data_IF_271245034783
#
_entry.id   IF_271245034783
#
_cell.length_a   1.000
_cell.length_b   1.000
_cell.length_c   1.000
_cell.angle_alpha   90.00
_cell.angle_beta   90.00
_cell.angle_gamma   90.00
#
_symmetry.space_group_name_H-M   'P 1'
#
loop_
_entity.id
_entity.type
_entity.pdbx_description
1 polymer ?
#
# COMPACT_ATOMS: atom_id res chain seq x y z
N UNK A 1 13.41 -16.18 -16.89
CA UNK A 1 12.81 -16.03 -15.91
C UNK A 1 11.37 -16.76 -15.54
N UNK A 2 10.54 -17.63 -14.61
CA UNK A 2 9.39 -17.85 -14.50
C UNK A 2 8.88 -16.23 -13.67
N UNK A 3 7.20 -15.90 -14.38
CA UNK A 3 7.02 -14.14 -14.09
C UNK A 3 6.84 -15.11 -12.12
N UNK A 4 6.84 -14.18 -10.91
CA UNK A 4 6.54 -14.31 -9.90
C UNK A 4 5.06 -14.35 -9.82
N UNK A 5 4.52 -15.23 -9.10
CA UNK A 5 2.98 -14.92 -8.43
C UNK A 5 2.62 -14.87 -6.99
N UNK A 6 3.41 -14.40 -6.32
CA UNK A 6 3.16 -14.63 -4.82
C UNK A 6 1.29 -14.49 -4.28
N UNK A 7 1.09 -12.84 -5.18
CA UNK A 7 0.00 -12.63 -5.27
C UNK A 7 -1.00 -13.64 -5.55
N UNK A 8 -1.10 -14.10 -6.75
CA UNK A 8 -2.02 -15.19 -7.34
C UNK A 8 -1.82 -16.22 -6.51
N UNK A 9 -0.85 -16.81 -5.98
CA UNK A 9 -0.78 -18.17 -5.01
C UNK A 9 -1.08 -17.95 -3.65
N UNK A 10 -1.40 -16.57 -3.29
CA UNK A 10 -2.14 -16.54 -1.58
C UNK A 10 -3.44 -16.51 -2.35
N UNK A 11 -4.15 -15.94 -3.46
CA UNK A 11 -6.02 -15.62 -4.11
C UNK A 11 -6.14 -17.51 -3.74
N UNK A 12 -5.10 -18.20 -4.86
CA UNK A 12 -5.22 -19.69 -4.78
C UNK A 12 -5.48 -20.48 -3.41
N UNK A 13 -4.44 -19.82 -2.33
CA UNK A 13 -4.45 -20.43 -0.94
C UNK A 13 -5.62 -20.16 -0.02
N UNK A 14 -6.11 -18.78 -0.40
CA UNK A 14 -7.33 -18.48 0.42
C UNK A 14 -8.71 -19.07 0.33
N UNK A 15 -8.89 -19.20 -1.51
CA UNK A 15 -10.18 -20.35 -1.95
C UNK A 15 -9.94 -21.75 -1.75
N UNK A 16 -9.06 -22.26 -1.58
CA UNK A 16 -8.83 -23.81 -1.49
C UNK A 16 -9.09 -23.74 0.17
N UNK A 17 -8.38 -23.08 0.95
CA UNK A 17 -8.38 -23.35 2.29
C UNK A 17 -8.78 -22.41 3.74
N UNK A 18 -9.29 -21.08 3.27
CA UNK A 18 -9.52 -20.06 3.58
C UNK A 18 -11.36 -20.60 4.39
N UNK A 19 -10.81 -19.87 5.47
CA UNK A 19 -11.86 -20.83 6.78
C UNK A 19 -13.08 -19.22 6.04
N UNK A 20 -14.34 -19.71 6.20
CA UNK A 20 -15.52 -18.95 6.24
C UNK A 20 -15.79 -18.02 7.53
N UNK A 21 -15.83 -16.76 7.20
CA UNK A 21 -16.31 -15.71 8.45
C UNK A 21 -17.17 -14.93 8.06
N UNK A 22 -18.26 -14.54 9.40
CA UNK A 22 -18.63 -13.01 9.09
C UNK A 22 -17.69 -11.83 9.04
N UNK A 23 -18.14 -10.81 8.69
CA UNK A 23 -17.54 -9.45 8.63
C UNK A 23 -18.65 -8.92 8.95
N UNK A 24 -17.69 -7.35 9.04
CA UNK A 24 -19.07 -5.97 9.80
C UNK A 24 -19.98 -5.53 8.32
N UNK A 25 -19.85 -5.87 7.00
CA UNK A 25 -20.87 -5.61 6.07
C UNK A 25 -21.59 -6.62 6.05
N UNK A 26 -21.54 -7.57 6.15
CA UNK A 26 -22.42 -8.90 6.55
C UNK A 26 -22.46 -9.19 4.87
N UNK A 27 -21.50 -9.12 4.01
CA UNK A 27 -20.85 -9.72 2.91
C UNK A 27 -20.42 -11.08 3.19
N UNK A 28 -19.71 -11.38 4.12
CA UNK A 28 -18.91 -12.99 4.52
C UNK A 28 -17.54 -12.78 3.41
N UNK A 29 -17.11 -13.11 4.14
CA UNK A 29 -15.33 -13.85 3.80
C UNK A 29 -15.15 -15.05 3.72
N UNK A 30 -14.52 -15.25 2.76
CA UNK A 30 -12.91 -16.69 3.46
C UNK A 30 -11.58 -16.07 3.39
N UNK A 31 -10.99 -16.38 4.39
CA UNK A 31 -9.92 -15.95 4.94
C UNK A 31 -8.81 -17.14 5.56
N UNK A 32 -7.46 -16.52 5.34
CA UNK A 32 -6.44 -17.00 6.09
C UNK A 32 -6.03 -16.00 7.38
N UNK A 33 -5.26 -16.65 8.18
CA UNK A 33 -4.35 -15.84 9.02
C UNK A 33 -3.14 -15.96 9.04
N UNK A 34 -2.14 -15.25 8.77
CA UNK A 34 -0.89 -14.76 8.72
C UNK A 34 -0.27 -15.15 7.46
N UNK A 35 0.05 -14.60 6.57
CA UNK A 35 1.00 -14.69 5.52
C UNK A 35 2.11 -13.41 4.68
N UNK A 36 2.81 -13.74 4.07
CA UNK A 36 3.99 -12.92 3.41
C UNK A 36 4.20 -13.33 1.97
N UNK A 37 4.30 -12.01 1.10
CA UNK A 37 4.68 -12.00 -0.02
C UNK A 37 5.94 -11.31 0.44
N UNK A 38 6.88 -11.61 -1.33
CA UNK A 38 8.44 -11.17 -1.58
C UNK A 38 8.26 -10.60 -2.94
N UNK A 39 8.59 -9.25 -2.93
CA UNK A 39 9.02 -8.71 -4.03
C UNK A 39 10.30 -8.08 -4.45
N UNK A 40 11.64 -8.90 -5.23
CA UNK A 40 12.47 -7.99 -5.63
C UNK A 40 12.38 -6.96 -6.67
N UNK A 41 12.66 -5.36 -6.01
CA UNK A 41 12.23 -4.34 -6.66
C UNK A 41 13.31 -4.22 -7.30
N UNK A 42 14.58 -4.44 -7.60
CA UNK A 42 15.37 -4.29 -8.70
C UNK A 42 14.91 -5.71 -10.02
N UNK A 43 13.95 -6.47 -9.52
CA UNK A 43 13.72 -7.26 -11.15
C UNK A 43 12.22 -6.30 -11.67
N UNK A 44 11.57 -6.02 -11.25
CA UNK A 44 10.16 -4.97 -11.62
C UNK A 44 9.33 -4.65 -10.62
N UNK A 45 8.50 -3.75 -10.90
CA UNK A 45 7.68 -2.96 -10.31
C UNK A 45 6.55 -3.70 -10.00
N UNK A 46 6.51 -4.25 -8.87
CA UNK A 46 5.05 -5.47 -8.55
C UNK A 46 3.69 -4.73 -8.24
N UNK A 47 3.74 -4.25 -9.63
CA UNK A 47 2.62 -3.89 -10.00
C UNK A 47 1.57 -5.37 -11.02
N UNK A 48 0.79 -5.65 -10.37
CA UNK A 48 -0.32 -7.07 -10.89
C UNK A 48 -0.81 -7.10 -12.66
N UNK A 49 -0.38 -8.09 -13.25
CA UNK A 49 -0.76 -7.76 -14.75
C UNK A 49 -1.72 -8.76 -14.82
N UNK A 50 -2.74 -9.61 -14.00
CA UNK A 50 -3.41 -10.07 -14.13
C UNK A 50 -5.02 -9.82 -13.74
N UNK A 51 -5.07 -8.46 -14.01
CA UNK A 51 -5.91 -7.88 -14.33
C UNK A 51 -5.53 -6.20 -14.19
N UNK A 52 -6.27 -5.00 -14.84
CA UNK A 52 -5.68 -3.59 -15.03
C UNK A 52 -5.60 -3.10 -13.29
N UNK A 53 -4.97 -2.72 -12.93
CA UNK A 53 -5.27 -1.85 -11.26
C UNK A 53 -5.14 -0.45 -12.00
N UNK A 54 -5.51 0.52 -11.00
CA UNK A 54 -5.59 2.18 -11.58
C UNK A 54 -4.65 2.66 -11.07
N UNK A 55 -3.70 2.81 -11.38
CA UNK A 55 -2.48 3.25 -11.16
C UNK A 55 -2.41 4.97 -10.70
N UNK A 56 -3.53 6.00 -11.21
CA UNK A 56 -3.29 7.27 -11.01
C UNK A 56 -4.10 7.06 -9.62
N UNK A 57 -5.05 6.25 -8.92
CA UNK A 57 -5.24 6.54 -7.88
C UNK A 57 -4.51 5.89 -7.10
N UNK A 58 -3.52 5.19 -7.02
CA UNK A 58 -2.12 4.54 -6.02
C UNK A 58 -1.00 5.57 -5.84
N UNK A 59 -1.02 6.38 -7.23
CA UNK A 59 0.07 7.51 -7.25
C UNK A 59 -0.07 8.68 -6.73
N UNK A 60 -2.03 9.16 -6.60
CA UNK A 60 -2.44 10.25 -5.97
C UNK A 60 -2.58 10.16 -4.24
N UNK A 61 -2.95 8.51 -4.29
CA UNK A 61 -3.33 8.29 -2.72
C UNK A 61 -2.02 8.46 -1.92
N UNK A 62 -0.68 7.98 -2.20
CA UNK A 62 0.68 7.98 -1.96
C UNK A 62 1.20 9.52 -1.67
N UNK A 63 0.84 10.47 -2.52
CA UNK A 63 1.41 11.72 -2.40
C UNK A 63 0.67 12.39 -1.41
N UNK A 64 -0.92 11.83 -1.22
CA UNK A 64 -1.90 13.02 -0.49
C UNK A 64 -1.43 12.21 1.21
N UNK A 65 -1.10 10.84 1.33
CA UNK A 65 -0.17 10.68 2.52
C UNK A 65 1.02 11.37 2.66
N UNK A 66 1.94 11.42 2.31
CA UNK A 66 2.91 11.80 1.89
C UNK A 66 2.73 13.42 2.24
N UNK A 67 1.83 14.02 2.28
CA UNK A 67 1.12 15.69 2.30
C UNK A 67 0.75 15.82 3.88
N UNK A 68 0.79 15.09 4.36
CA UNK A 68 -0.21 14.52 5.65
C UNK A 68 -1.63 15.18 5.79
N UNK A 69 -2.70 14.94 4.29
CA UNK A 69 -3.57 15.35 4.49
C UNK A 69 -4.40 14.50 5.08
N UNK A 70 -6.09 14.91 5.33
CA UNK A 70 -7.24 13.88 5.57
C UNK A 70 -8.14 14.08 5.09
N UNK A 71 -7.74 15.51 3.90
CA UNK A 71 -9.57 15.30 3.55
C UNK A 71 -9.46 15.19 2.29
N UNK A 72 -10.44 14.51 1.29
CA UNK A 72 -10.87 14.11 0.56
C UNK A 72 -10.85 14.88 -1.13
N UNK A 73 -11.16 16.12 -0.46
CA UNK A 73 -11.03 16.98 -1.68
C UNK A 73 -9.63 17.08 -2.76
N UNK A 74 -8.58 16.59 -2.07
CA UNK A 74 -7.70 16.94 -2.77
C UNK A 74 -7.26 15.70 -3.82
N UNK A 75 -8.16 15.03 -3.25
CA UNK A 75 -8.06 13.28 -4.32
C UNK A 75 -9.09 14.00 -5.34
N UNK A 76 -10.18 14.29 -4.77
CA UNK A 76 -11.34 14.45 -5.82
C UNK A 76 -11.09 15.26 -7.06
N UNK A 77 -10.59 16.90 -6.88
CA UNK A 77 -10.04 17.76 -8.03
C UNK A 77 -8.94 16.90 -8.89
N UNK A 78 -8.46 15.95 -8.35
CA UNK A 78 -7.62 15.41 -9.20
C UNK A 78 -8.68 13.90 -9.69
N UNK A 79 -9.73 13.65 -9.50
CA UNK A 79 -10.53 12.52 -10.55
C UNK A 79 -10.35 10.99 -9.42
N UNK A 80 -9.62 11.20 -8.42
CA UNK A 80 -9.66 9.83 -7.64
C UNK A 80 -10.49 10.06 -6.78
N UNK A 81 -11.39 8.65 -6.78
CA UNK A 81 -12.71 9.17 -5.60
C UNK A 81 -12.74 7.44 -3.89
N UNK A 82 -11.29 7.14 -4.42
CA UNK A 82 -11.47 5.80 -3.47
C UNK A 82 -11.63 5.87 -1.83
N UNK A 83 -11.90 7.22 -1.50
CA UNK A 83 -11.73 7.17 -0.43
C UNK A 83 -13.49 8.42 0.44
N UNK A 84 -14.45 8.32 -1.20
CA UNK A 84 -15.27 9.22 -1.00
C UNK A 84 -16.65 8.64 -0.09
N UNK A 85 -16.76 7.12 -0.24
CA UNK A 85 -17.79 6.57 0.82
C UNK A 85 -17.75 6.60 2.29
N UNK A 86 -16.35 6.94 3.07
CA UNK A 86 -15.61 6.78 4.42
C UNK A 86 -15.55 8.46 4.92
N UNK A 87 -15.51 9.56 3.92
CA UNK A 87 -15.46 10.79 4.41
C UNK A 87 -16.42 11.39 4.86
N UNK A 88 -16.88 12.58 5.50
CA UNK A 88 -17.85 13.09 6.04
C UNK A 88 -18.11 14.36 5.25
N UNK A 89 -19.17 14.67 5.38
CA UNK A 89 -20.23 15.84 4.65
C UNK A 89 -18.61 16.66 3.94
N UNK A 90 -17.97 17.03 5.17
CA UNK A 90 -17.14 18.02 4.75
C UNK A 90 -15.46 17.48 4.20
N UNK A 91 -15.84 16.38 3.63
CA UNK A 91 -14.88 15.75 2.72
C UNK A 91 -13.40 15.01 3.84
N UNK A 92 -13.68 15.04 5.55
CA UNK A 92 -12.58 14.52 6.33
C UNK A 92 -12.75 13.26 6.49
N UNK A 93 -11.83 12.45 6.85
CA UNK A 93 -11.47 11.39 7.42
C UNK A 93 -11.46 10.73 8.62
N UNK A 94 -10.55 12.30 9.12
CA UNK A 94 -10.25 12.31 10.74
C UNK A 94 -8.46 11.96 10.62
N UNK A 95 -7.93 11.54 11.91
CA UNK A 95 -6.30 11.45 11.81
C UNK A 95 -5.96 9.89 11.53
N UNK A 96 -5.91 9.88 10.37
CA UNK A 96 -5.93 8.50 9.01
C UNK A 96 -4.60 9.13 8.50
N UNK A 97 -3.79 8.19 7.88
CA UNK A 97 -2.65 7.45 7.69
C UNK A 97 -1.80 8.72 7.18
N UNK A 98 -1.78 9.75 6.56
CA UNK A 98 -1.53 10.57 6.20
C UNK A 98 -0.58 11.72 7.40
N UNK A 99 -1.68 11.45 8.01
CA UNK A 99 -1.56 12.71 9.68
C UNK A 99 -0.87 11.82 10.32
N UNK A 100 -1.07 10.51 10.60
CA UNK A 100 0.12 9.52 11.14
C UNK A 100 0.95 9.74 10.86
N UNK A 101 1.85 10.07 9.62
CA UNK A 101 2.97 9.67 9.18
C UNK A 101 3.84 10.81 9.09
N UNK A 102 2.84 12.20 9.10
CA UNK A 102 3.66 13.13 9.17
C UNK A 102 3.16 14.11 9.90
N UNK A 103 2.48 13.52 11.21
CA UNK A 103 1.74 14.76 12.12
C UNK A 103 1.51 14.22 13.34
N UNK A 104 2.21 13.05 13.70
CA UNK A 104 1.80 12.03 14.76
C UNK A 104 1.77 13.04 16.34
N UNK A 105 1.14 12.88 17.01
CA UNK A 105 0.85 13.33 18.38
C UNK A 105 1.47 13.08 19.75
N UNK A 106 2.06 14.03 20.19
CA UNK A 106 2.79 13.53 21.30
C UNK A 106 2.25 13.99 22.70
N UNK A 107 2.36 13.54 23.97
CA UNK A 107 2.10 14.25 24.94
C UNK A 107 2.33 15.50 26.07
N UNK A 108 3.46 16.04 24.99
CA UNK A 108 3.72 17.58 25.48
C UNK A 108 3.12 18.12 24.35
N UNK A 109 2.24 17.86 23.40
CA UNK A 109 1.78 18.56 22.46
C UNK A 109 2.37 18.83 21.23
N UNK A 110 3.40 18.60 21.12
CA UNK A 110 4.12 18.41 19.71
C UNK A 110 3.84 17.44 19.19
N UNK A 111 4.41 17.64 17.66
CA UNK A 111 4.19 16.53 16.78
C UNK A 111 5.44 15.90 16.23
N UNK A 112 5.41 15.03 15.85
CA UNK A 112 6.51 14.10 14.82
C UNK A 112 5.78 13.46 13.98
N UNK A 113 6.90 14.39 12.94
CA UNK A 113 6.88 13.79 10.81
C UNK A 113 7.77 12.13 10.81
N UNK A 114 7.24 11.64 11.20
CA UNK A 114 7.94 9.80 11.07
C UNK A 114 8.10 9.59 9.72
N UNK A 115 7.71 10.03 8.72
CA UNK A 115 8.68 10.04 7.48
C UNK A 115 10.05 10.83 7.34
N UNK A 116 10.06 12.01 7.84
CA UNK A 116 11.24 13.23 7.77
C UNK A 116 11.86 12.33 8.62
N UNK A 117 11.76 11.55 10.18
CA UNK A 117 12.48 11.24 11.24
C UNK A 117 12.76 9.43 10.51
N UNK A 118 12.21 9.05 9.45
CA UNK A 118 12.80 7.37 9.34
C UNK A 118 13.59 8.20 8.01
N UNK A 119 13.64 8.86 6.78
CA UNK A 119 14.81 9.24 6.23
C UNK A 119 15.87 9.76 6.74
N UNK A 120 15.65 10.48 7.42
CA UNK A 120 17.01 11.20 8.18
C UNK A 120 17.91 9.71 9.09
N UNK A 121 16.98 8.91 9.82
CA UNK A 121 17.88 7.87 9.81
C UNK A 121 18.31 6.87 8.97
N UNK A 122 17.89 6.63 8.16
CA UNK A 122 18.17 6.05 6.52
C UNK A 122 19.52 6.88 5.71
N UNK A 123 19.77 8.15 5.94
CA UNK A 123 20.85 9.05 5.68
C UNK A 123 21.96 8.90 7.11
N UNK A 124 21.05 8.63 8.35
CA UNK A 124 22.79 9.16 9.49
C UNK A 124 22.82 7.90 10.09
N UNK A 125 22.39 6.88 9.57
CA UNK A 125 22.30 5.56 10.84
C UNK A 125 21.19 4.43 10.02
N UNK A 126 21.62 3.76 8.68
CA UNK A 126 21.26 2.76 7.79
C UNK A 126 20.83 1.76 8.43
N UNK A 127 21.83 0.87 9.41
CA UNK A 127 21.71 -0.09 10.20
C UNK A 127 20.67 -0.48 11.13
N UNK A 128 20.42 1.14 11.62
CA UNK A 128 19.10 1.42 12.62
C UNK A 128 17.88 0.07 12.50
N UNK A 129 18.00 -0.65 13.50
CA UNK A 129 16.73 -1.44 13.60
C UNK A 129 15.42 -0.79 14.16
N UNK A 130 15.19 0.89 14.25
CA UNK A 130 14.03 1.34 14.68
C UNK A 130 13.51 2.44 13.48
N UNK A 131 13.72 1.97 12.11
CA UNK A 131 13.60 2.81 11.32
C UNK A 131 12.28 2.34 10.83
N UNK A 132 11.13 2.53 11.76
CA UNK A 132 9.70 1.92 11.38
C UNK A 132 8.69 3.47 11.57
N UNK A 133 7.43 3.56 10.51
CA UNK A 133 6.21 4.35 10.61
C UNK A 133 5.11 3.43 10.92
N UNK A 134 3.97 3.62 11.69
CA UNK A 134 2.90 3.49 12.56
C UNK A 134 1.73 4.58 12.09
N UNK A 135 1.00 3.89 11.34
CA UNK A 135 -0.26 4.96 11.38
C UNK A 135 -1.22 4.17 12.51
N UNK A 136 -1.36 3.18 12.96
CA UNK A 136 -1.56 2.62 14.14
C UNK A 136 -1.43 3.48 15.77
N UNK A 137 -2.64 4.69 15.49
CA UNK A 137 -2.86 5.51 16.71
C UNK A 137 -3.61 4.89 17.86
N UNK A 138 -3.57 4.18 18.83
CA UNK A 138 -4.33 3.65 19.53
C UNK A 138 -5.33 4.58 20.25
N UNK A 139 -4.41 5.61 20.63
CA UNK A 139 -5.52 7.05 21.09
C UNK A 139 -6.51 8.00 20.52
N UNK A 140 -6.20 7.35 19.05
CA UNK A 140 -7.06 8.16 17.91
C UNK A 140 -7.71 7.63 17.63
N UNK A 141 -7.68 6.32 17.03
CA UNK A 141 -8.55 5.29 16.23
C UNK A 141 -10.07 5.58 16.55
N UNK A 142 -10.79 6.06 17.84
CA UNK A 142 -12.00 6.15 17.04
C UNK A 142 -12.54 7.31 16.88
N UNK A 143 -11.58 8.67 16.54
CA UNK A 143 -11.49 9.77 15.70
C UNK A 143 -11.42 9.30 14.40
N UNK A 144 -11.29 7.85 13.73
CA UNK A 144 -10.55 7.90 12.23
C UNK A 144 -11.84 7.51 11.37
N UNK A 145 -12.31 7.29 10.67
CA UNK A 145 -13.27 6.90 9.29
C UNK A 145 -12.89 5.53 9.43
N UNK A 146 -11.93 5.29 8.96
CA UNK A 146 -11.40 3.67 9.46
C UNK A 146 -10.46 3.92 9.78
N UNK A 147 -10.23 2.81 10.57
CA UNK A 147 -9.21 2.23 10.92
C UNK A 147 -7.67 1.81 10.59
N UNK A 148 -6.57 2.15 10.34
CA UNK A 148 -5.83 1.86 9.26
C UNK A 148 -5.53 0.19 9.16
N UNK A 149 -5.87 -0.41 7.67
CA UNK A 149 -5.33 -1.69 7.57
C UNK A 149 -3.96 -1.82 7.38
N UNK A 150 -3.00 -1.14 6.65
CA UNK A 150 -1.71 -0.97 6.83
C UNK A 150 -1.12 0.02 7.90
N UNK A 151 -1.20 -0.75 9.04
CA UNK A 151 -0.72 -0.51 10.70
C UNK A 151 0.50 -0.11 10.11
N UNK A 152 1.71 -0.68 10.16
CA UNK A 152 2.56 -0.19 10.36
C UNK A 152 3.79 -0.47 9.46
N UNK A 153 4.96 -0.04 8.57
CA UNK A 153 5.86 -0.52 7.95
C UNK A 153 7.63 -0.18 8.56
N UNK A 154 8.42 -0.89 7.99
CA UNK A 154 10.01 -0.98 8.74
C UNK A 154 10.81 -0.71 7.54
N UNK A 155 11.63 -0.48 7.04
CA UNK A 155 12.60 -0.17 6.61
C UNK A 155 14.05 -1.07 7.00
N UNK A 156 14.88 -1.33 6.19
CA UNK A 156 15.77 -2.25 6.01
C UNK A 156 17.14 -1.79 5.10
N UNK A 157 18.38 -1.37 5.25
CA UNK A 157 19.31 -1.91 4.35
C UNK A 157 19.83 -2.82 4.62
N UNK A 158 20.48 -3.29 3.58
CA UNK A 158 21.54 -4.17 3.34
C UNK A 158 22.11 -4.17 1.71
N UNK A 159 23.71 -3.99 1.92
CA UNK A 159 24.61 -3.96 0.89
C UNK A 159 24.01 -2.81 -0.14
N UNK A 160 23.66 -1.67 0.63
CA UNK A 160 23.44 -0.89 0.31
C UNK A 160 21.75 -0.32 -0.76
N UNK A 161 21.11 -1.63 -0.30
CA UNK A 161 19.96 -1.67 -0.56
C UNK A 161 18.46 -1.65 0.11
N UNK A 162 18.13 -0.75 0.09
CA UNK A 162 16.29 -0.41 1.04
C UNK A 162 15.43 -1.17 0.36
N UNK A 163 15.24 -2.64 1.57
CA UNK A 163 13.76 -3.22 1.59
C UNK A 163 13.31 -2.72 2.47
N UNK A 164 11.40 -2.62 2.21
CA UNK A 164 10.45 -1.93 3.41
C UNK A 164 9.48 -3.52 3.55
N UNK A 165 9.40 -3.58 4.78
CA UNK A 165 7.60 -4.31 5.18
C UNK A 165 7.10 -3.77 5.76
N UNK A 166 6.01 -4.58 5.20
CA UNK A 166 4.48 -3.77 5.48
C UNK A 166 3.94 -4.45 6.21
N UNK A 167 3.42 -4.35 7.26
CA UNK A 167 1.75 -5.36 8.32
C UNK A 167 0.61 -4.71 8.25
N UNK A 168 -0.07 -5.30 7.27
CA UNK A 168 -1.40 -5.01 7.06
C UNK A 168 -2.34 -5.94 8.08
N UNK A 169 -2.95 -5.38 8.68
CA UNK A 169 -3.42 -6.26 10.01
C UNK A 169 -5.06 -6.84 9.14
N UNK A 170 -5.56 -6.35 7.77
CA UNK A 170 -6.86 -6.87 7.09
C UNK A 170 -6.80 -6.14 5.91
N UNK A 171 -6.90 -7.39 4.64
CA UNK A 171 -6.04 -7.33 3.39
C UNK A 171 -6.95 -8.08 2.62
N UNK A 172 -8.34 -6.65 2.53
CA UNK A 172 -9.06 -7.47 1.09
C UNK A 172 -8.23 -7.82 -0.12
N UNK A 173 -7.91 -9.05 -0.29
CA UNK A 173 -7.00 -9.42 -1.35
C UNK A 173 -7.21 -9.18 -2.87
N UNK A 174 -8.55 -8.96 -3.17
CA UNK A 174 -9.39 -8.37 -4.64
C UNK A 174 -8.86 -6.85 -4.43
N UNK A 175 -10.01 -5.80 -3.87
CA UNK A 175 -9.48 -4.95 -4.36
C UNK A 175 -8.43 -4.02 -3.86
N UNK A 176 -8.11 -4.87 -2.60
CA UNK A 176 -7.16 -3.36 -1.64
C UNK A 176 -5.58 -3.49 -1.76
N UNK A 177 -5.35 -5.04 -1.59
CA UNK A 177 -3.68 -5.57 -1.76
C UNK A 177 -3.05 -4.86 -3.13
N UNK A 178 -3.60 -5.05 -4.20
CA UNK A 178 -3.14 -5.09 -5.02
C UNK A 178 -2.46 -3.54 -5.05
N UNK A 179 -3.21 -2.59 -4.62
CA UNK A 179 -3.21 -1.07 -4.59
C UNK A 179 -1.60 -0.73 -3.25
N UNK A 180 -2.29 -1.78 -2.44
CA UNK A 180 -1.18 -1.82 -1.32
C UNK A 180 0.76 -1.95 -1.69
N UNK A 181 0.68 -3.34 -2.52
CA UNK A 181 1.60 -3.46 -3.24
C UNK A 181 2.35 -2.34 -3.55
N UNK A 182 1.45 -1.66 -3.88
CA UNK A 182 1.98 -1.01 -5.47
C UNK A 182 2.56 0.44 -4.81
N UNK A 183 1.70 0.87 -4.23
CA UNK A 183 2.00 2.04 -3.06
C UNK A 183 3.36 2.30 -2.32
N UNK A 184 3.17 0.42 -1.48
CA UNK A 184 4.73 0.49 -0.44
C UNK A 184 5.61 0.21 -1.30
N UNK A 185 5.69 -0.33 -2.57
CA UNK A 185 6.61 -1.09 -3.49
C UNK A 185 7.32 0.69 -4.48
N UNK A 186 6.20 2.02 -4.56
CA UNK A 186 6.54 3.25 -4.67
C UNK A 186 6.87 4.21 -3.79
N UNK A 187 6.32 3.65 -2.73
CA UNK A 187 7.20 4.68 -1.43
C UNK A 187 8.53 4.38 -0.86
N UNK A 188 8.98 2.78 -1.22
CA UNK A 188 10.12 2.44 -1.18
C UNK A 188 11.47 2.76 -2.08
N UNK A 189 10.83 2.92 -3.30
CA UNK A 189 11.91 3.64 -4.25
C UNK A 189 11.91 4.74 -4.12
N UNK A 190 11.30 5.32 -3.97
CA UNK A 190 10.69 6.90 -3.82
C UNK A 190 12.16 7.38 -2.25
N UNK A 191 11.95 6.74 -1.21
CA UNK A 191 13.06 6.54 0.40
C UNK A 191 14.55 6.20 -0.76
N UNK A 192 14.30 5.19 -1.01
CA UNK A 192 15.55 5.02 -1.77
C UNK A 192 16.46 5.59 -2.38
N UNK A 193 15.81 6.34 -3.61
CA UNK A 193 16.46 7.79 -4.22
C UNK A 193 16.61 8.83 -3.33
N UNK A 194 15.95 9.32 -2.38
CA UNK A 194 16.35 10.36 -1.14
C UNK A 194 17.24 10.15 -0.30
N UNK A 195 17.34 8.73 0.00
CA UNK A 195 18.39 8.08 0.62
C UNK A 195 19.79 7.65 0.31
N UNK A 196 20.11 7.93 -1.47
CA UNK A 196 21.16 7.71 -2.13
C UNK A 196 21.31 6.39 -1.92
N UNK A 197 20.18 5.76 -2.20
CA UNK A 197 19.90 3.95 -1.82
C UNK A 197 19.44 3.27 -3.15
N UNK A 198 20.12 1.99 -3.84
CA UNK A 198 19.43 1.17 -4.65
C UNK A 198 18.57 0.42 -3.85
N UNK A 199 17.13 0.07 -4.17
CA UNK A 199 16.41 -0.90 -3.97
C UNK A 199 16.88 -2.57 -4.08
N UNK A 200 16.10 -2.58 -2.75
CA UNK A 200 15.99 -4.05 -2.08
C UNK A 200 14.79 -4.56 -2.56
N UNK A 201 13.92 -5.43 -1.31
CA UNK A 201 13.02 -5.79 -1.57
C UNK A 201 11.56 -5.34 -0.78
N UNK A 202 10.27 -5.40 -1.43
CA UNK A 202 9.21 -5.11 -0.74
C UNK A 202 9.09 -6.62 -0.38
N UNK A 203 8.45 -6.37 1.35
CA UNK A 203 7.95 -7.60 1.99
C UNK A 203 6.28 -7.39 2.09
N UNK A 204 5.35 -7.65 1.77
CA UNK A 204 4.40 -8.10 2.35
C UNK A 204 4.00 -8.43 3.58
N UNK A 205 3.09 -8.64 4.81
CA UNK A 205 2.41 -9.46 5.55
C UNK A 205 1.29 -9.26 6.13
N UNK A 206 0.38 -10.11 5.50
CA UNK A 206 -1.37 -10.11 6.06
C UNK A 206 -1.30 -10.69 7.29
N UNK A 207 -2.31 -9.77 7.82
CA UNK A 207 -2.90 -11.06 9.36
C UNK A 207 -3.88 -11.50 8.71
N UNK A 208 -5.40 -10.69 8.94
CA UNK A 208 -6.66 -11.28 8.18
C UNK A 208 -6.61 -10.89 6.62
N UNK A 209 -6.43 -11.79 5.81
CA UNK A 209 -5.97 -12.03 4.35
C UNK A 209 -7.24 -12.68 3.79
N UNK A 210 -8.24 -12.20 3.48
CA UNK A 210 -9.86 -12.77 3.02
C UNK A 210 -10.18 -12.01 1.47
N UNK A 211 -10.67 -12.82 1.05
CA UNK A 211 -11.50 -12.80 -0.20
C UNK A 211 -13.15 -12.55 0.31
N UNK A 212 -13.83 -11.33 -0.25
CA UNK A 212 -15.17 -11.02 0.13
C UNK A 212 -15.86 -12.69 -0.64
N UNK A 213 -17.25 -12.68 0.08
CA UNK A 213 -17.88 -14.02 -0.86
C UNK A 213 -18.50 -13.23 -2.28
N UNK A 214 -18.31 -12.36 -2.15
CA UNK A 214 -19.09 -11.54 -3.54
C UNK A 214 -18.04 -11.34 -4.60
N UNK A 215 -16.17 -11.72 -4.11
CA UNK A 215 -15.56 -11.25 -5.49
C UNK A 215 -14.81 -12.61 -5.41
N UNK A 216 -15.36 -13.66 -5.22
CA UNK A 216 -15.56 -15.66 -5.97
C UNK A 216 -14.86 -15.30 -6.83
N UNK A 217 -15.99 -15.02 -7.70
CA UNK A 217 -16.43 -15.55 -9.26
C UNK A 217 -15.35 -14.38 -10.08
N UNK A 218 -14.78 -13.29 -9.30
CA UNK A 218 -13.68 -12.66 -9.80
C UNK A 218 -12.68 -12.66 -9.63
N UNK A 219 -12.05 -13.20 -8.45
CA UNK A 219 -10.65 -13.67 -8.16
C UNK A 219 -10.39 -15.31 -8.90
N UNK A 220 -11.73 -15.64 -9.18
CA UNK A 220 -11.68 -16.89 -10.22
C UNK A 220 -11.70 -16.47 -11.60
N UNK A 221 -12.12 -16.07 -12.14
CA UNK A 221 -11.82 -15.23 -13.56
C UNK A 221 -10.26 -14.77 -13.37
N UNK A 222 -10.03 -13.82 -12.75
CA UNK A 222 -8.40 -13.25 -12.50
C UNK A 222 -7.17 -14.51 -12.41
N UNK A 223 -7.54 -15.61 -12.21
CA UNK A 223 -6.79 -16.49 -11.71
C UNK A 223 -6.85 -17.79 -12.98
N UNK A 224 -7.68 -17.65 -13.78
CA UNK A 224 -7.42 -18.35 -15.32
C UNK A 224 -6.71 -17.76 -16.06
N UNK A 225 -5.96 -16.22 -15.68
CA UNK A 225 -5.36 -15.28 -17.00
C UNK A 225 -3.64 -15.83 -16.01
N UNK A 226 -3.18 -15.99 -17.41
CA UNK A 226 -1.71 -15.84 -17.07
C UNK A 226 -0.58 -14.27 -16.66
N UNK A 227 -0.25 -14.20 -16.10
CA UNK A 227 0.72 -13.43 -15.36
C UNK A 227 1.66 -12.70 -16.62
N UNK A 228 1.84 -11.27 -16.68
CA UNK A 228 2.94 -11.10 -17.59
C UNK A 228 3.68 -10.34 -16.68
N UNK A 229 4.94 -9.95 -17.21
CA UNK A 229 6.36 -9.44 -16.78
C UNK A 229 6.02 -7.97 -16.17
N UNK A 230 6.16 -7.77 -14.94
CA UNK A 230 6.15 -6.57 -14.16
C UNK A 230 6.45 -5.12 -14.71
N UNK A 231 5.91 -4.00 -15.03
CA UNK A 231 6.37 -3.06 -15.51
C UNK A 231 7.62 -2.34 -15.03
N UNK A 232 7.78 -1.07 -15.14
CA UNK A 232 9.05 -0.27 -14.75
C UNK A 232 8.74 0.77 -14.33
N UNK A 233 9.44 1.09 -13.06
CA UNK A 233 9.09 2.47 -12.55
C UNK A 233 10.20 3.10 -12.68
N UNK A 234 9.93 4.58 -13.40
CA UNK A 234 10.61 5.73 -13.55
C UNK A 234 10.74 6.73 -12.86
N UNK A 235 11.42 7.32 -12.07
CA UNK A 235 11.30 8.06 -10.83
C UNK A 235 11.91 9.44 -11.62
N UNK A 236 11.67 11.04 -11.74
CA UNK A 236 12.24 11.95 -11.40
C UNK A 236 13.14 12.35 -10.04
N UNK A 237 14.06 13.24 -10.91
CA UNK A 237 14.91 13.38 -9.33
C UNK A 237 14.36 14.52 -8.66
N UNK A 238 14.01 14.64 -7.34
CA UNK A 238 13.94 15.62 -6.56
C UNK A 238 14.44 16.04 -5.76
N UNK A 239 14.55 17.05 -5.07
CA UNK A 239 15.59 17.59 -3.67
C UNK A 239 14.71 17.23 -2.58
N UNK A 240 13.63 16.53 -2.81
CA UNK A 240 12.55 15.98 -1.10
C UNK A 240 11.62 14.70 -1.51
N UNK A 241 11.15 14.29 -0.91
CA UNK A 241 10.27 13.14 -1.02
C UNK A 241 8.83 14.09 -1.21
N UNK A 242 8.69 15.18 -0.31
CA UNK A 242 8.04 15.80 -0.74
C UNK A 242 7.59 16.52 -2.09
N UNK A 243 8.25 16.85 -2.45
CA UNK A 243 8.58 17.37 -4.01
C UNK A 243 7.72 16.31 -5.18
N UNK A 244 7.97 15.26 -5.08
CA UNK A 244 6.70 14.26 -6.51
C UNK A 244 5.64 15.43 -6.12
N UNK A 245 5.53 15.17 -8.29
CA UNK A 245 4.36 15.00 -8.31
C UNK A 245 3.42 14.01 -9.51
N UNK A 246 2.67 13.78 -9.85
CA UNK A 246 2.29 12.55 -10.18
C UNK A 246 2.95 12.58 -11.83
N UNK A 247 3.60 13.72 -12.20
CA UNK A 247 4.28 13.59 -13.67
C UNK A 247 5.73 12.97 -13.58
N UNK A 248 6.36 12.83 -12.03
CA UNK A 248 7.47 12.69 -11.76
C UNK A 248 7.85 10.66 -11.63
N UNK A 249 6.45 10.61 -11.65
CA UNK A 249 6.36 8.93 -11.13
C UNK A 249 5.50 8.26 -12.56
N UNK A 250 6.89 7.66 -13.71
CA UNK A 250 6.46 7.13 -14.79
C UNK A 250 6.69 5.37 -14.61
N UNK A 251 5.27 5.09 -15.02
CA UNK A 251 5.38 3.27 -14.55
C UNK A 251 5.32 2.87 -16.38
N UNK A 252 6.24 2.55 -17.16
CA UNK A 252 6.60 2.21 -18.53
C UNK A 252 6.48 0.69 -18.50
N UNK A 253 5.57 -0.46 -19.56
CA UNK A 253 5.64 -1.62 -20.14
C UNK A 253 4.70 -2.40 -19.32
N UNK A 254 3.77 -1.43 -18.74
CA UNK A 254 2.66 -1.64 -17.80
C UNK A 254 1.32 -2.42 -19.00
N UNK A 255 1.24 -3.61 -19.30
CA UNK A 255 0.50 -4.56 -20.19
C UNK A 255 -0.32 -5.77 -19.78
N UNK A 256 -1.32 -5.63 -18.88
CA UNK A 256 -1.96 -6.24 -18.00
C UNK A 256 -3.22 -6.35 -18.75
N UNK A 257 -3.86 -7.54 -18.30
CA UNK A 257 -4.95 -7.93 -18.35
C UNK A 257 -6.32 -6.83 -18.08
N UNK A 258 -7.54 -6.71 -19.05
CA UNK A 258 -7.93 -6.03 -18.49
C UNK A 258 -8.57 -6.08 -17.27
N UNK A 259 -9.34 -4.35 -16.53
CA UNK A 259 -9.84 -4.89 -15.61
C UNK A 259 -10.69 -5.61 -15.25
N UNK A 260 -10.95 -6.40 -14.21
CA UNK A 260 -12.29 -6.68 -13.40
C UNK A 260 -12.87 -6.12 -12.44
N UNK A 261 -14.40 -6.60 -12.71
CA UNK A 261 -15.38 -4.85 -12.08
C UNK A 261 -15.37 -5.50 -10.66
N UNK A 262 -15.89 -5.40 -9.47
CA UNK A 262 -16.32 -5.99 -8.05
C UNK A 262 -17.23 -4.94 -7.21
N UNK A 263 -17.87 -5.26 -6.38
CA UNK A 263 -18.48 -4.28 -5.38
C UNK A 263 -17.43 -3.68 -4.17
N UNK A 264 -17.22 -2.77 -3.96
CA UNK A 264 -16.93 -2.17 -2.88
C UNK A 264 -17.63 -2.78 -1.51
N UNK A 265 -17.16 -3.31 -0.48
CA UNK A 265 -17.38 -3.92 0.91
C UNK A 265 -17.78 -2.81 2.01
N UNK A 266 -18.62 -2.33 2.25
CA UNK A 266 -19.03 -1.54 2.74
C UNK A 266 -19.58 -1.15 4.54
#
# INVERSE_FOLDING_TARGET
MPIPTPYEDLLRLVLDTGVAKSDRTGTGTRSVFGHQMRYDLGAGFPLITTKKVHTKSIVYELLWFLRGDSNVRWLQERGVTIWDEWASPTGDLGPVYGVQWRSWPTPSGDHIDQISAALDLLRTDPDSRRNIVSAWNVGEIPQMALPPCHAFFQFYVADGRLSCQLYQRSADLFLGVPFNIASYALLTHMMAAQAGLAVGEFVWTGGDCHIYDNHVDQVTEQLSREPRPYPELVLAQRDSIFDYTYDDIVIKNYDPHPAIKAPVAV
#
